data_IF_346390787452
#
_entry.id   IF_346390787452
#
_cell.length_a   1.000
_cell.length_b   1.000
_cell.length_c   1.000
_cell.angle_alpha   90.00
_cell.angle_beta   90.00
_cell.angle_gamma   90.00
#
_symmetry.space_group_name_H-M   'P 1'
#
loop_
_entity.id
_entity.type
_entity.pdbx_description
1 polymer ?
#
# COMPACT_ATOMS: atom_id res chain seq x y z
N UNK A 1 17.94 -5.85 -17.81
CA UNK A 1 17.28 -5.20 -18.82
C UNK A 1 15.87 -5.22 -18.30
N UNK A 2 15.93 -3.92 -17.35
CA UNK A 2 13.98 -3.93 -16.85
C UNK A 2 12.79 -3.56 -18.25
N UNK A 3 12.01 -4.42 -18.46
CA UNK A 3 11.34 -3.90 -19.05
C UNK A 3 10.04 -3.22 -18.35
N UNK A 4 10.08 -2.27 -18.97
CA UNK A 4 8.87 -1.11 -18.24
C UNK A 4 7.56 -2.05 -19.31
N UNK A 5 6.84 -2.81 -17.93
CA UNK A 5 5.65 -3.55 -18.46
C UNK A 5 4.48 -2.60 -18.11
N UNK A 6 3.53 -2.01 -19.36
CA UNK A 6 2.51 -1.16 -19.33
C UNK A 6 1.89 -1.48 -18.02
N UNK A 7 1.14 -0.87 -16.98
CA UNK A 7 0.31 -1.12 -16.30
C UNK A 7 -1.47 -1.25 -16.91
N UNK A 8 -1.48 -2.64 -16.38
CA UNK A 8 -2.96 -3.13 -17.43
C UNK A 8 -4.32 -2.25 -16.77
N UNK A 9 -4.86 -1.82 -17.42
CA UNK A 9 -6.39 -1.07 -16.61
C UNK A 9 -7.61 -2.07 -16.63
N UNK A 10 -7.91 -2.77 -15.02
CA UNK A 10 -9.00 -3.26 -14.92
C UNK A 10 -10.03 -2.79 -14.62
N UNK A 11 -11.19 -3.76 -14.87
CA UNK A 11 -12.35 -3.00 -14.36
C UNK A 11 -12.16 -3.10 -12.22
N UNK A 12 -13.16 -2.71 -11.44
CA UNK A 12 -13.22 -2.34 -10.42
C UNK A 12 -13.05 -3.98 -9.40
N UNK A 13 -14.14 -5.14 -10.29
CA UNK A 13 -14.46 -6.50 -9.70
C UNK A 13 -13.06 -7.21 -9.75
N UNK A 14 -12.60 -6.79 -11.47
CA UNK A 14 -11.26 -7.78 -11.45
C UNK A 14 -10.33 -7.44 -10.30
N UNK A 15 -9.85 -5.86 -9.99
CA UNK A 15 -9.37 -5.81 -8.92
C UNK A 15 -9.61 -6.33 -7.62
N UNK A 16 -10.94 -6.54 -7.44
CA UNK A 16 -11.32 -7.06 -6.45
C UNK A 16 -11.03 -8.23 -6.23
N UNK A 17 -10.77 -8.76 -7.01
CA UNK A 17 -10.90 -10.48 -7.39
C UNK A 17 -9.31 -10.98 -7.15
N UNK A 18 -8.29 -10.26 -7.86
CA UNK A 18 -7.17 -9.84 -7.82
C UNK A 18 -6.35 -9.73 -6.40
N UNK A 19 -6.84 -8.66 -5.50
CA UNK A 19 -6.13 -8.39 -4.82
C UNK A 19 -6.52 -9.54 -3.39
N UNK A 20 -7.92 -10.18 -3.46
CA UNK A 20 -8.69 -11.34 -2.76
C UNK A 20 -7.52 -12.49 -2.79
N UNK A 21 -7.14 -12.30 -4.02
CA UNK A 21 -6.40 -14.06 -4.27
C UNK A 21 -5.03 -14.64 -3.35
N UNK A 22 -4.58 -15.12 -3.84
CA UNK A 22 -3.28 -15.69 -3.13
C UNK A 22 -1.68 -15.80 -3.63
N UNK A 23 -2.08 -14.88 -4.90
CA UNK A 23 -0.97 -14.39 -5.92
C UNK A 23 -0.30 -13.19 -5.68
N UNK A 24 0.75 -13.51 -5.17
CA UNK A 24 1.34 -12.20 -5.09
C UNK A 24 1.55 -11.08 -6.43
N UNK A 25 1.99 -11.82 -7.48
CA UNK A 25 1.95 -10.98 -8.42
C UNK A 25 0.74 -10.62 -9.09
N UNK A 26 -0.45 -11.25 -9.00
CA UNK A 26 -1.90 -10.56 -9.02
C UNK A 26 -2.39 -9.68 -8.14
N UNK A 27 -2.08 -9.69 -6.78
CA UNK A 27 -2.32 -8.72 -5.97
C UNK A 27 -1.73 -7.49 -6.60
N UNK A 28 -0.43 -7.25 -6.78
CA UNK A 28 0.46 -6.46 -6.83
C UNK A 28 -0.13 -5.33 -8.33
N UNK A 29 -0.34 -6.64 -9.63
CA UNK A 29 -1.24 -5.88 -10.36
C UNK A 29 -2.16 -5.03 -10.60
N UNK A 30 -3.53 -5.75 -9.42
CA UNK A 30 -4.60 -5.51 -8.72
C UNK A 30 -4.47 -3.77 -8.36
N UNK A 31 -3.23 -3.85 -7.32
CA UNK A 31 -2.98 -2.69 -6.20
C UNK A 31 -2.55 -1.55 -7.35
N UNK A 32 -1.70 -1.78 -8.43
CA UNK A 32 -1.16 -1.06 -9.18
C UNK A 32 -2.34 -0.38 -9.89
N UNK A 33 -3.04 -1.43 -10.34
CA UNK A 33 -4.18 -0.68 -11.75
C UNK A 33 -5.06 0.53 -10.92
N UNK A 34 -5.17 -0.26 -9.49
CA UNK A 34 -6.39 0.62 -8.58
C UNK A 34 -5.63 1.95 -8.79
N UNK A 35 -4.43 2.37 -8.18
CA UNK A 35 -3.82 3.45 -8.34
C UNK A 35 -4.04 4.11 -9.20
N UNK A 36 -2.94 3.78 -10.55
CA UNK A 36 -3.17 4.12 -11.71
C UNK A 36 -4.00 4.94 -12.13
N UNK A 37 -5.59 4.43 -11.97
CA UNK A 37 -6.72 4.55 -13.13
C UNK A 37 -7.75 5.03 -12.40
N UNK A 38 -8.11 4.93 -11.05
CA UNK A 38 -9.18 4.99 -10.43
C UNK A 38 -8.85 6.36 -9.13
N UNK A 39 -10.09 6.94 -8.79
CA UNK A 39 -10.22 7.34 -7.25
C UNK A 39 -9.47 6.98 -6.38
N UNK A 40 -8.69 8.46 -5.74
CA UNK A 40 -8.05 8.18 -4.61
C UNK A 40 -8.26 7.42 -3.23
N UNK A 41 -9.90 7.04 -3.11
CA UNK A 41 -10.60 6.51 -1.92
C UNK A 41 -10.56 4.97 -2.54
N UNK A 42 -11.10 4.65 -3.33
CA UNK A 42 -11.22 3.03 -4.23
C UNK A 42 -9.37 2.80 -4.23
N UNK A 43 -8.71 3.60 -4.79
CA UNK A 43 -7.20 3.19 -4.71
C UNK A 43 -6.79 2.72 -3.06
N UNK A 44 -6.78 3.94 -2.09
CA UNK A 44 -6.57 3.52 -0.87
C UNK A 44 -7.37 2.14 -0.30
N UNK A 45 -8.43 2.10 -0.34
CA UNK A 45 -9.11 1.02 0.15
C UNK A 45 -8.85 -0.65 -0.29
N UNK A 46 -8.51 -0.41 -1.77
CA UNK A 46 -7.79 -1.42 -2.58
C UNK A 46 -6.53 -1.96 -2.02
N UNK A 47 -5.59 -0.85 -1.55
CA UNK A 47 -4.23 -0.79 -1.05
C UNK A 47 -4.59 -1.25 0.38
N UNK A 48 -5.21 -0.75 1.39
CA UNK A 48 -5.45 -1.10 2.86
C UNK A 48 -5.90 -2.87 2.94
N UNK A 49 -6.67 -3.47 1.84
CA UNK A 49 -7.18 -4.55 1.79
C UNK A 49 -6.20 -5.47 1.45
N UNK A 50 -5.51 -5.36 0.46
CA UNK A 50 -3.90 -6.27 -0.19
C UNK A 50 -2.90 -5.75 0.91
N UNK A 51 -2.89 -5.08 2.12
CA UNK A 51 -1.84 -4.98 2.93
C UNK A 51 -2.11 -6.08 4.37
N UNK A 52 -3.87 -6.17 4.72
CA UNK A 52 -4.41 -6.91 5.15
C UNK A 52 -4.62 -8.28 4.76
N UNK A 53 -4.38 -8.78 3.91
CA UNK A 53 -4.24 -9.75 3.33
C UNK A 53 -2.94 -10.45 3.56
N UNK A 54 -2.09 -9.43 3.46
CA UNK A 54 -0.81 -10.25 2.56
C UNK A 54 0.22 -10.30 4.22
N UNK A 55 1.19 -10.75 3.65
CA UNK A 55 2.61 -11.57 4.54
C UNK A 55 3.95 -11.77 4.36
N UNK A 56 5.07 -11.72 4.83
CA UNK A 56 6.66 -11.74 4.26
C UNK A 56 6.47 -10.40 3.55
N UNK A 57 7.27 -11.03 2.48
CA UNK A 57 7.61 -9.56 1.53
C UNK A 57 6.77 -9.11 0.48
N UNK A 58 5.68 -9.58 0.36
CA UNK A 58 4.53 -9.13 -0.32
C UNK A 58 3.80 -7.77 0.49
N UNK A 59 4.16 -8.13 1.76
CA UNK A 59 3.32 -7.16 2.79
C UNK A 59 4.49 -5.74 2.35
N UNK A 60 5.77 -6.18 2.93
CA UNK A 60 6.92 -4.85 2.63
C UNK A 60 6.80 -4.49 1.38
N UNK A 61 6.50 -5.37 0.67
CA UNK A 61 6.04 -4.48 -1.17
C UNK A 61 5.40 -3.13 -1.10
N UNK A 62 4.17 -3.99 -0.46
CA UNK A 62 3.18 -3.21 -0.48
C UNK A 62 3.19 -2.17 0.05
N UNK A 63 3.65 -2.15 1.65
CA UNK A 63 4.45 -0.88 2.30
C UNK A 63 5.03 -0.13 2.06
N UNK A 64 5.86 0.00 0.82
CA UNK A 64 6.69 0.89 0.29
C UNK A 64 5.61 1.67 -1.14
N UNK A 65 4.71 0.85 -0.75
CA UNK A 65 3.36 1.73 -1.92
C UNK A 65 2.60 2.49 -1.00
N UNK A 66 2.28 1.95 0.32
CA UNK A 66 1.26 3.19 0.79
C UNK A 66 2.31 4.09 1.09
N UNK A 67 3.26 4.62 1.52
CA UNK A 67 4.32 5.57 1.68
C UNK A 67 4.00 6.23 0.38
N UNK A 68 4.37 5.80 -0.74
CA UNK A 68 4.28 6.49 -2.07
C UNK A 68 3.09 6.91 -2.26
N UNK A 69 2.10 6.06 -2.24
CA UNK A 69 0.95 6.44 -2.66
C UNK A 69 0.27 7.64 -1.52
N UNK A 70 1.08 7.82 -0.57
CA UNK A 70 0.14 8.51 0.89
C UNK A 70 0.75 10.11 0.26
N UNK A 71 2.23 9.76 -0.11
CA UNK A 71 3.12 11.17 -0.56
C UNK A 71 2.18 11.91 -1.91
N UNK A 72 2.11 10.65 -2.69
CA UNK A 72 1.61 11.39 -4.28
C UNK A 72 0.72 12.06 -4.12
N UNK A 73 -0.87 11.34 -3.50
CA UNK A 73 -2.01 11.79 -3.42
C UNK A 73 -2.28 12.29 -2.37
N UNK A 74 -1.77 12.82 -1.51
CA UNK A 74 -1.88 13.67 -0.52
C UNK A 74 -3.19 12.94 0.61
N UNK A 75 -2.57 11.89 0.93
CA UNK A 75 -4.02 11.17 1.85
C UNK A 75 -3.24 10.92 2.76
N UNK A 76 -2.93 11.71 4.33
CA UNK A 76 -2.45 12.00 5.24
C UNK A 76 -3.12 11.15 6.25
N UNK A 77 -4.61 11.46 6.08
CA UNK A 77 -5.98 10.92 6.95
C UNK A 77 -6.12 9.26 6.70
N UNK A 78 -5.37 8.78 5.50
CA UNK A 78 -5.02 7.30 5.56
C UNK A 78 -4.59 6.73 6.59
N UNK A 79 -3.42 7.57 7.22
CA UNK A 79 -2.10 6.89 7.84
C UNK A 79 -2.89 6.14 9.15
N UNK A 80 -3.53 6.17 9.89
CA UNK A 80 -3.61 5.73 10.86
C UNK A 80 -4.64 4.23 10.68
N UNK A 81 -4.97 3.77 9.69
CA UNK A 81 -5.12 2.65 9.47
C UNK A 81 -4.14 2.22 8.97
N UNK A 82 -3.15 2.75 7.86
CA UNK A 82 -2.32 2.01 7.07
C UNK A 82 -1.25 1.90 8.88
N UNK A 83 -1.19 2.40 9.40
CA UNK A 83 -0.17 2.56 10.67
C UNK A 83 -0.54 1.48 11.61
N UNK A 84 -1.52 1.11 11.68
CA UNK A 84 -1.96 -0.05 12.52
C UNK A 84 -1.80 -1.08 12.40
N UNK A 85 -2.24 -1.65 11.09
CA UNK A 85 -1.83 -2.58 10.26
C UNK A 85 -0.68 -2.74 9.99
N UNK A 86 0.64 -2.14 9.64
CA UNK A 86 1.53 -2.30 9.73
C UNK A 86 2.06 -2.40 11.12
N UNK A 87 1.72 -1.83 12.24
CA UNK A 87 2.34 -2.63 13.73
C UNK A 87 1.55 -4.30 13.94
N UNK A 88 1.29 -4.60 13.29
CA UNK A 88 1.21 -6.19 13.01
C UNK A 88 2.23 -6.94 12.42
N UNK A 89 3.20 -7.53 13.35
CA UNK A 89 4.26 -8.05 12.80
C UNK A 89 4.08 -9.51 12.75
N UNK A 90 3.04 -9.89 12.04
CA UNK A 90 2.96 -11.37 11.72
C UNK A 90 3.51 -11.76 10.67
N UNK A 91 4.26 -13.13 10.62
CA UNK A 91 5.01 -13.82 8.94
C UNK A 91 6.32 -12.52 8.37
N UNK A 92 6.63 -11.25 9.40
CA UNK A 92 8.21 -10.71 8.89
C UNK A 92 8.97 -11.20 9.44
N UNK A 93 9.82 -11.48 8.47
CA UNK A 93 11.40 -11.84 8.97
C UNK A 93 11.85 -10.70 9.65
N UNK A 94 12.78 -11.29 10.73
CA UNK A 94 13.99 -9.86 11.60
C UNK A 94 14.55 -8.54 10.13
N UNK A 95 14.92 -9.04 9.21
CA UNK A 95 15.47 -8.19 8.69
C UNK A 95 14.25 -7.27 8.02
N UNK A 96 12.85 -8.15 7.73
CA UNK A 96 11.64 -7.12 7.25
C UNK A 96 11.21 -6.15 8.51
N UNK A 97 11.16 -6.62 9.53
CA UNK A 97 10.93 -5.40 10.57
C UNK A 97 11.46 -4.51 10.66
N UNK A 98 12.99 -4.29 10.59
CA UNK A 98 13.51 -3.16 10.83
C UNK A 98 13.46 -2.29 9.70
N UNK A 99 13.07 -2.54 8.17
CA UNK A 99 12.72 -2.29 7.51
C UNK A 99 10.74 -1.92 7.40
N UNK A 100 10.17 -2.27 7.97
CA UNK A 100 8.93 -2.38 8.73
C UNK A 100 8.53 -1.12 9.02
N UNK A 101 9.37 -0.70 10.18
CA UNK A 101 9.83 0.10 10.96
C UNK A 101 10.02 1.86 10.58
N UNK A 102 11.35 1.44 9.45
CA UNK A 102 11.21 2.96 8.58
C UNK A 102 10.14 3.22 7.91
N UNK A 103 9.62 2.42 7.57
CA UNK A 103 8.43 2.49 6.48
C UNK A 103 7.50 3.09 7.53
N UNK A 104 6.91 2.56 7.94
CA UNK A 104 5.78 3.10 9.06
C UNK A 104 6.48 4.36 10.26
N UNK A 105 8.08 4.76 10.23
CA UNK A 105 8.30 6.74 9.98
C UNK A 105 8.07 7.47 9.39
N UNK A 106 8.66 7.21 8.31
CA UNK A 106 7.64 7.86 6.85
C UNK A 106 6.39 8.18 6.57
N UNK A 107 5.97 7.08 6.83
CA UNK A 107 4.03 7.46 7.10
C UNK A 107 3.87 8.25 8.06
N UNK A 108 4.60 8.41 9.35
CA UNK A 108 4.17 9.03 10.18
C UNK A 108 4.63 10.54 10.31
N UNK A 109 5.34 10.55 9.78
CA UNK A 109 6.40 12.01 9.43
C UNK A 109 5.03 12.88 8.72
N UNK A 110 4.69 12.03 7.59
CA UNK A 110 4.36 12.56 6.63
C UNK A 110 2.45 12.86 6.89
N UNK A 111 2.18 11.67 8.01
CA UNK A 111 0.85 12.34 8.31
C UNK A 111 0.44 13.43 9.27
N UNK A 112 1.97 13.70 9.67
CA UNK A 112 1.95 15.15 10.82
C UNK A 112 2.57 16.12 10.13
N UNK A 113 2.94 16.23 8.82
CA UNK A 113 3.07 17.51 8.30
C UNK A 113 1.90 18.04 7.68
N UNK A 114 0.96 16.81 7.55
CA UNK A 114 -0.23 17.04 6.64
C UNK A 114 -1.30 17.76 8.04
N UNK A 115 -1.41 17.51 9.13
CA UNK A 115 -1.78 18.01 10.03
C UNK A 115 -1.58 19.50 10.77
N UNK A 116 -0.37 19.83 10.12
CA UNK A 116 -0.08 21.26 10.38
C UNK A 116 -0.26 22.12 9.52
N UNK A 117 -0.78 21.88 8.33
CA UNK A 117 -1.04 22.74 6.91
C UNK A 117 -2.88 22.59 7.35
N UNK A 118 -3.31 22.01 7.78
CA UNK A 118 -4.26 22.17 8.17
C UNK A 118 -5.25 23.17 9.47
N UNK A 119 -4.54 23.93 10.21
CA UNK A 119 -4.55 24.75 11.11
C UNK A 119 -4.22 26.50 10.84
#
# INVERSE_FOLDING_TARGET
MMKYEKIIHLDKKRIEEMVSGSCDEDVLVGVLSAIYYYETSFAGETLLKAVQSSNGDLRISLMRLVETFMQMHRTGFLAPSFLEEMSKREGVSEEGRAELAGLMEGVREFAEMFKEQCQ
#
